data_IF_209909328527
#
_entry.id   IF_209909328527
#
_cell.length_a   1.000
_cell.length_b   1.000
_cell.length_c   1.000
_cell.angle_alpha   90.00
_cell.angle_beta   90.00
_cell.angle_gamma   90.00
#
_symmetry.space_group_name_H-M   'P 1'
#
loop_
_entity.id
_entity.type
_entity.pdbx_description
1 polymer ?
#
# COMPACT_ATOMS: atom_id res chain seq x y z
N UNK A 1 -19.26 -20.20 -25.13
CA UNK A 1 -19.30 -19.62 -23.83
C UNK A 1 -18.88 -18.25 -23.47
N UNK A 2 -19.67 -17.20 -22.85
CA UNK A 2 -18.58 -15.54 -22.74
C UNK A 2 -17.75 -15.81 -22.84
N UNK A 3 -16.79 -15.46 -23.00
CA UNK A 3 -15.43 -15.02 -22.25
C UNK A 3 -15.42 -14.91 -21.31
N UNK A 4 -14.34 -15.88 -20.36
CA UNK A 4 -14.51 -14.58 -18.87
C UNK A 4 -13.80 -13.60 -19.00
N UNK A 5 -14.52 -12.50 -18.64
CA UNK A 5 -13.96 -10.92 -18.34
C UNK A 5 -12.97 -10.88 -17.36
N UNK A 6 -13.02 -11.21 -16.38
CA UNK A 6 -11.46 -11.46 -15.67
C UNK A 6 -9.94 -12.22 -16.53
N UNK A 7 -10.69 -12.78 -17.25
CA UNK A 7 -9.30 -13.47 -17.61
C UNK A 7 -9.38 -12.59 -19.10
N UNK A 8 -10.33 -11.97 -19.80
CA UNK A 8 -9.44 -11.11 -20.98
C UNK A 8 -8.74 -9.73 -20.20
N UNK A 9 -9.33 -8.95 -19.53
CA UNK A 9 -8.70 -8.37 -18.56
C UNK A 9 -7.43 -8.88 -17.74
N UNK A 10 -7.26 -9.49 -17.43
CA UNK A 10 -6.01 -10.22 -16.63
C UNK A 10 -4.91 -10.08 -17.89
N UNK A 11 -5.15 -10.96 -19.41
CA UNK A 11 -4.33 -11.12 -20.02
C UNK A 11 -3.86 -9.79 -20.80
N UNK A 12 -4.84 -9.17 -21.27
CA UNK A 12 -4.55 -7.51 -21.45
C UNK A 12 -3.63 -7.08 -20.45
N UNK A 13 -3.62 -6.65 -19.53
CA UNK A 13 -2.47 -6.47 -18.31
C UNK A 13 -1.63 -7.00 -18.45
N UNK A 14 -1.26 -8.12 -18.38
CA UNK A 14 -0.01 -9.08 -18.34
C UNK A 14 0.70 -8.87 -19.42
N UNK A 15 0.17 -9.22 -20.61
CA UNK A 15 0.57 -8.89 -22.35
C UNK A 15 1.30 -6.96 -22.17
N UNK A 16 0.95 -6.27 -21.37
CA UNK A 16 1.00 -4.92 -21.41
C UNK A 16 1.93 -4.80 -20.16
N UNK A 17 1.35 -5.41 -19.14
CA UNK A 17 2.43 -5.00 -18.12
C UNK A 17 3.84 -3.98 -18.02
N UNK A 18 4.55 -4.48 -18.64
CA UNK A 18 5.77 -4.14 -19.09
C UNK A 18 6.03 -2.27 -19.47
N UNK A 19 5.04 -2.20 -20.25
CA UNK A 19 4.90 -0.56 -20.70
C UNK A 19 4.39 0.66 -19.81
N UNK A 20 3.98 0.18 -18.51
CA UNK A 20 2.95 0.52 -17.49
C UNK A 20 4.25 1.02 -16.39
N UNK A 21 4.24 2.49 -15.91
CA UNK A 21 5.19 3.31 -15.31
C UNK A 21 4.96 1.91 -14.01
N UNK A 22 6.06 1.79 -13.55
CA UNK A 22 6.63 1.28 -12.29
C UNK A 22 5.66 1.22 -10.75
N UNK A 23 4.88 2.68 -10.73
CA UNK A 23 4.14 2.33 -9.65
C UNK A 23 3.17 1.68 -9.76
N UNK A 24 2.72 1.84 -11.80
CA UNK A 24 1.28 0.78 -12.22
C UNK A 24 1.39 -0.46 -11.77
N UNK A 25 2.77 -0.91 -12.39
CA UNK A 25 3.53 -2.43 -12.43
C UNK A 25 3.16 -3.04 -10.91
N UNK A 26 3.78 -2.55 -10.00
CA UNK A 26 3.76 -2.21 -8.45
C UNK A 26 2.03 -2.03 -8.27
N UNK A 27 1.17 -1.58 -8.54
CA UNK A 27 0.11 -1.74 -7.91
C UNK A 27 -0.76 -2.95 -8.45
N UNK A 28 -0.82 -3.48 -9.54
CA UNK A 28 -1.25 -4.71 -10.45
C UNK A 28 -0.60 -5.42 -9.65
N UNK A 29 0.70 -5.78 -9.88
CA UNK A 29 1.09 -7.07 -9.13
C UNK A 29 1.20 -7.12 -7.24
N UNK A 30 0.82 -6.31 -6.79
CA UNK A 30 0.76 -6.51 -5.22
C UNK A 30 -0.81 -7.02 -5.33
N UNK A 31 -1.62 -6.22 -5.99
CA UNK A 31 -3.26 -7.19 -5.93
C UNK A 31 -3.00 -8.45 -6.15
N UNK A 32 -2.49 -8.46 -7.45
CA UNK A 32 -2.46 -10.18 -8.18
C UNK A 32 -1.61 -10.98 -7.50
N UNK A 33 -0.62 -11.21 -6.51
CA UNK A 33 -0.14 -11.57 -5.34
C UNK A 33 -0.98 -12.36 -4.34
N UNK A 34 -1.66 -10.78 -3.74
CA UNK A 34 -2.77 -10.84 -2.80
C UNK A 34 -4.08 -11.91 -3.04
N UNK A 35 -4.21 -11.97 -4.22
CA UNK A 35 -5.56 -12.61 -4.53
C UNK A 35 -4.99 -13.96 -5.16
N UNK A 36 -4.08 -14.62 -5.91
CA UNK A 36 -3.36 -16.10 -6.03
C UNK A 36 -2.16 -16.78 -5.44
N UNK A 37 -1.40 -15.73 -4.65
CA UNK A 37 -0.24 -16.13 -3.52
C UNK A 37 0.97 -16.57 -5.20
N UNK A 38 0.52 -15.64 -6.13
CA UNK A 38 1.04 -16.32 -7.71
C UNK A 38 2.47 -15.66 -7.75
N UNK A 39 3.95 -16.21 -7.11
CA UNK A 39 5.06 -15.87 -6.94
C UNK A 39 5.32 -14.78 -8.61
N UNK A 40 4.82 -15.06 -9.43
CA UNK A 40 5.06 -13.99 -10.39
C UNK A 40 5.59 -12.81 -10.21
N UNK A 41 4.01 -12.36 -9.69
CA UNK A 41 4.07 -10.80 -9.24
C UNK A 41 5.24 -10.67 -8.03
N UNK A 42 6.02 -11.30 -7.20
CA UNK A 42 6.92 -10.58 -6.40
C UNK A 42 7.94 -9.72 -7.15
N UNK A 43 8.40 -9.81 -8.55
CA UNK A 43 9.51 -9.10 -8.64
C UNK A 43 9.08 -7.67 -9.36
N UNK A 44 7.71 -7.03 -9.17
CA UNK A 44 7.47 -5.66 -9.53
C UNK A 44 7.62 -5.13 -7.89
N UNK A 45 6.61 -5.84 -7.29
CA UNK A 45 6.59 -5.12 -5.68
C UNK A 45 8.42 -5.16 -5.17
N UNK A 46 9.28 -5.73 -5.39
CA UNK A 46 10.74 -5.99 -5.12
C UNK A 46 11.59 -4.65 -5.55
N UNK A 47 11.43 -4.43 -7.15
CA UNK A 47 11.56 -3.40 -8.16
C UNK A 47 11.26 -2.20 -6.79
N UNK A 48 9.76 -1.88 -6.71
CA UNK A 48 8.86 -0.66 -5.76
C UNK A 48 10.12 -0.48 -4.41
N UNK A 49 10.11 -1.48 -3.82
CA UNK A 49 10.62 -1.49 -2.80
C UNK A 49 12.22 -1.01 -2.91
N UNK A 50 12.76 -1.41 -3.31
CA UNK A 50 14.59 -1.12 -4.11
C UNK A 50 14.26 0.34 -4.26
N UNK A 51 13.34 1.16 -5.28
CA UNK A 51 13.44 2.55 -5.37
C UNK A 51 12.60 3.40 -4.50
N UNK A 52 11.94 3.00 -3.09
CA UNK A 52 11.42 3.51 -2.19
C UNK A 52 12.69 3.47 -1.08
N UNK A 53 14.00 2.80 -0.82
CA UNK A 53 14.51 2.46 0.18
C UNK A 53 15.36 3.98 -0.16
N UNK A 54 16.29 4.18 -0.69
CA UNK A 54 16.52 5.64 -0.70
C UNK A 54 16.17 7.15 -0.30
N UNK A 55 14.54 7.09 -1.10
CA UNK A 55 13.99 8.27 -0.69
C UNK A 55 13.52 8.00 1.03
N UNK A 56 13.15 7.04 1.60
CA UNK A 56 12.75 6.48 3.28
C UNK A 56 13.97 7.23 3.79
N UNK A 57 15.29 6.47 3.54
CA UNK A 57 16.35 7.18 3.80
C UNK A 57 17.00 8.21 4.36
N UNK A 58 16.53 9.12 2.88
CA UNK A 58 16.72 10.93 3.34
C UNK A 58 15.90 11.43 3.70
N UNK A 59 14.35 11.07 3.80
CA UNK A 59 13.34 11.40 4.95
C UNK A 59 13.80 11.16 6.21
N UNK A 60 14.16 10.22 6.49
CA UNK A 60 14.54 9.55 7.87
C UNK A 60 15.94 10.91 8.35
N UNK A 61 16.70 11.25 7.50
CA UNK A 61 17.92 11.78 8.02
C UNK A 61 17.80 13.51 8.24
N UNK A 62 16.61 13.77 7.44
CA UNK A 62 16.36 14.71 6.84
C UNK A 62 15.17 15.34 7.88
N UNK A 63 14.41 14.43 9.15
CA UNK A 63 13.93 14.70 10.27
C UNK A 63 15.00 15.10 11.35
N UNK A 64 16.01 15.29 11.12
CA UNK A 64 17.20 15.95 12.10
C UNK A 64 17.31 17.15 12.09
N UNK A 65 16.40 17.78 10.91
CA UNK A 65 16.33 19.17 10.95
C UNK A 65 14.99 20.04 11.48
N UNK A 66 14.19 20.29 11.75
CA UNK A 66 13.04 20.61 11.74
C UNK A 66 11.69 21.56 11.13
N UNK A 67 12.93 22.24 10.03
CA UNK A 67 12.51 22.75 9.01
C UNK A 67 11.95 21.48 8.10
N UNK A 68 12.68 20.85 8.34
CA UNK A 68 12.38 19.72 6.91
C UNK A 68 11.01 19.29 6.45
N UNK A 69 9.85 18.63 7.72
CA UNK A 69 8.61 18.69 7.37
C UNK A 69 8.08 19.66 6.54
N UNK A 70 8.27 20.77 6.91
CA UNK A 70 7.62 21.94 6.50
C UNK A 70 7.93 22.36 4.86
N UNK A 71 9.08 22.49 4.87
CA UNK A 71 9.71 22.21 3.27
C UNK A 71 9.35 21.01 2.87
N UNK A 72 9.07 20.14 2.59
CA UNK A 72 8.92 18.98 1.75
C UNK A 72 7.27 18.68 1.87
N UNK A 73 6.45 19.67 2.68
CA UNK A 73 5.29 20.20 2.38
C UNK A 73 4.89 20.64 1.57
N UNK A 74 5.38 21.86 1.38
CA UNK A 74 5.23 22.75 0.79
C UNK A 74 5.41 22.53 -0.66
N UNK A 75 6.48 21.75 -1.22
CA UNK A 75 7.40 20.90 -2.44
C UNK A 75 5.68 20.07 -2.69
N UNK A 76 5.18 19.27 -1.91
CA UNK A 76 4.07 18.37 -2.29
C UNK A 76 2.69 19.09 -2.44
N UNK A 77 2.59 20.21 -1.73
CA UNK A 77 1.76 20.90 -2.25
C UNK A 77 1.28 21.96 -3.88
N UNK A 78 2.36 22.28 -3.71
CA UNK A 78 3.59 22.87 -5.13
C UNK A 78 2.91 21.90 -6.44
N UNK A 79 3.57 20.61 -6.21
CA UNK A 79 4.07 19.65 -7.27
C UNK A 79 2.30 19.41 -7.66
N UNK A 80 1.50 19.32 -6.66
CA UNK A 80 -0.13 18.77 -6.61
C UNK A 80 -0.50 20.31 -7.46
N UNK A 81 -0.29 21.16 -6.99
CA UNK A 81 -1.02 22.78 -7.77
C UNK A 81 -0.93 22.40 -9.03
N UNK A 82 0.45 22.36 -9.46
CA UNK A 82 1.06 21.74 -10.61
C UNK A 82 0.99 20.68 -11.88
N UNK A 83 0.07 20.05 -11.05
CA UNK A 83 -0.70 18.46 -11.59
C UNK A 83 0.29 17.31 -11.23
N UNK A 84 1.77 17.59 -10.92
CA UNK A 84 3.21 16.86 -11.23
C UNK A 84 2.52 15.41 -10.11
N UNK A 85 1.75 15.66 -9.55
CA UNK A 85 1.67 14.11 -8.45
C UNK A 85 0.53 12.80 -8.41
N UNK A 86 0.06 13.06 -9.93
CA UNK A 86 -1.28 12.51 -10.30
C UNK A 86 -1.02 11.59 -10.78
N UNK A 87 -0.94 9.99 -10.67
CA UNK A 87 -1.32 9.01 -11.53
C UNK A 87 -2.91 9.20 -11.53
N UNK A 88 -3.16 9.00 -13.04
CA UNK A 88 -4.13 9.09 -13.41
C UNK A 88 -4.66 10.48 -13.53
N UNK A 89 -6.24 11.38 -14.70
CA UNK A 89 -6.31 11.98 -14.96
C UNK A 89 -7.35 12.79 -14.08
N UNK A 90 -6.69 12.90 -12.72
CA UNK A 90 -7.82 13.53 -11.90
C UNK A 90 -8.05 14.97 -12.25
N UNK A 91 -9.20 15.26 -12.61
CA UNK A 91 -10.06 16.55 -12.55
C UNK A 91 -8.86 17.88 -11.89
N UNK A 92 -8.70 18.32 -13.10
CA UNK A 92 -7.63 19.81 -12.25
C UNK A 92 -7.94 20.33 -10.69
N UNK A 93 -9.38 20.57 -10.84
CA UNK A 93 -10.07 21.26 -9.33
C UNK A 93 -10.44 20.17 -8.70
N UNK A 94 -10.10 18.50 -8.59
CA UNK A 94 -9.94 17.75 -6.91
C UNK A 94 -8.61 18.13 -6.38
N UNK A 95 -7.51 18.21 -7.67
CA UNK A 95 -5.90 18.11 -6.99
C UNK A 95 -6.02 19.53 -6.21
N UNK A 96 -6.48 20.72 -7.32
CA UNK A 96 -6.48 21.96 -6.47
C UNK A 96 -6.95 22.13 -5.19
N UNK A 97 -8.33 21.97 -5.16
CA UNK A 97 -9.62 21.98 -3.53
C UNK A 97 -7.91 20.66 -2.86
N UNK A 98 -7.72 20.00 -3.22
CA UNK A 98 -6.53 19.11 -2.13
C UNK A 98 -5.36 19.64 -1.59
N UNK A 99 -5.08 20.49 -2.56
CA UNK A 99 -3.79 21.57 -2.40
C UNK A 99 -4.20 22.26 -1.49
N UNK A 100 -5.16 22.75 -1.94
CA UNK A 100 -6.00 24.40 -0.71
C UNK A 100 -6.40 23.53 0.28
N UNK A 101 -7.17 22.53 0.80
CA UNK A 101 -7.36 22.63 1.87
C UNK A 101 -5.84 21.77 2.95
N UNK A 102 -4.93 21.19 1.87
CA UNK A 102 -3.55 20.81 2.96
C UNK A 102 -2.93 22.36 3.47
N UNK A 103 -3.11 23.00 2.46
CA UNK A 103 -1.97 24.51 2.83
C UNK A 103 -2.39 25.21 4.50
N UNK A 104 -3.28 24.32 5.18
CA UNK A 104 -3.42 24.62 6.24
C UNK A 104 -3.32 23.82 7.12
N UNK A 105 -2.32 22.85 6.66
CA UNK A 105 -2.32 21.62 7.65
C UNK A 105 -0.55 21.42 7.31
N UNK A 106 0.24 22.53 7.33
CA UNK A 106 1.64 22.87 7.83
C UNK A 106 2.55 21.09 7.12
N UNK A 107 2.96 20.21 8.81
CA UNK A 107 3.96 19.35 8.21
C UNK A 107 3.04 17.96 8.01
N UNK A 108 1.59 17.85 7.81
CA UNK A 108 1.09 16.75 7.25
C UNK A 108 1.02 16.43 6.13
N UNK A 109 0.71 16.85 4.98
CA UNK A 109 1.10 16.49 3.65
C UNK A 109 2.49 15.48 3.40
N UNK A 110 3.63 16.00 4.38
CA UNK A 110 4.88 15.11 4.31
C UNK A 110 4.39 14.10 5.61
N UNK A 111 3.73 14.03 6.41
CA UNK A 111 3.75 12.88 7.62
C UNK A 111 2.94 11.81 6.49
N UNK A 112 1.63 12.10 6.53
CA UNK A 112 0.74 11.45 5.57
C UNK A 112 1.29 11.03 4.34
N UNK A 113 2.41 10.75 3.96
CA UNK A 113 3.43 10.29 3.10
C UNK A 113 4.06 9.69 3.29
N UNK A 114 5.14 10.01 4.23
CA UNK A 114 5.89 9.44 4.75
C UNK A 114 5.10 8.14 5.56
N UNK A 115 3.83 8.39 6.23
CA UNK A 115 3.31 6.99 6.63
C UNK A 115 3.00 6.09 5.89
N UNK A 116 2.19 6.23 4.61
CA UNK A 116 2.02 5.56 3.71
C UNK A 116 3.32 5.03 3.02
N UNK A 117 4.24 5.49 2.54
CA UNK A 117 5.81 5.38 2.59
C UNK A 117 6.67 4.10 3.48
N UNK A 118 6.44 4.66 4.78
CA UNK A 118 6.34 3.17 5.57
C UNK A 118 5.23 2.01 6.32
N UNK A 119 4.28 2.37 6.28
CA UNK A 119 3.68 0.50 6.09
C UNK A 119 3.63 0.41 4.49
N UNK A 120 4.08 0.42 3.56
CA UNK A 120 4.68 0.08 2.35
C UNK A 120 6.01 -0.76 2.76
N UNK A 121 6.70 -0.39 3.35
CA UNK A 121 8.62 -1.46 3.81
C UNK A 121 7.71 -1.89 4.98
N UNK A 122 6.52 -1.68 5.96
CA UNK A 122 6.09 -2.46 6.76
C UNK A 122 5.63 -3.91 5.92
N UNK A 123 5.08 -3.63 4.93
CA UNK A 123 3.85 -4.68 4.47
C UNK A 123 4.82 -5.81 4.16
N UNK A 124 6.18 -5.04 3.36
CA UNK A 124 7.04 -6.27 2.54
C UNK A 124 8.33 -6.91 3.94
N UNK A 125 7.84 -6.52 5.10
CA UNK A 125 8.76 -6.68 5.98
C UNK A 125 10.23 -6.06 5.84
N UNK A 126 10.33 -5.06 6.15
CA UNK A 126 11.85 -4.31 5.24
C UNK A 126 11.74 -3.33 6.43
N UNK A 127 10.52 -2.69 7.03
CA UNK A 127 11.06 -1.60 7.83
C UNK A 127 12.04 -2.04 8.87
N UNK A 128 12.75 -1.03 9.21
CA UNK A 128 13.75 -1.75 10.55
C UNK A 128 14.98 -2.81 10.13
N UNK A 129 14.79 -2.68 8.67
CA UNK A 129 16.29 -3.77 8.01
C UNK A 129 17.39 -2.95 7.30
N UNK A 130 18.41 -3.89 6.90
CA UNK A 130 19.46 -2.80 6.21
C UNK A 130 19.26 -2.05 5.31
N UNK A 131 17.93 -2.28 4.23
CA UNK A 131 17.62 -1.09 3.46
C UNK A 131 16.66 0.54 3.95
N UNK A 132 16.43 0.25 5.18
CA UNK A 132 15.53 0.91 5.31
C UNK A 132 15.39 0.80 7.37
N UNK A 133 17.52 1.69 7.29
CA UNK A 133 17.67 1.61 9.08
C UNK A 133 17.28 2.78 9.29
N UNK A 134 17.08 3.73 10.31
CA UNK A 134 16.84 5.04 11.57
C UNK A 134 15.36 5.10 11.10
N UNK A 135 14.46 4.36 11.06
CA UNK A 135 12.88 4.50 11.19
C UNK A 135 12.48 4.78 12.47
N UNK A 136 13.53 4.88 13.30
CA UNK A 136 12.80 5.20 14.79
C UNK A 136 12.12 6.97 14.80
N UNK A 137 13.33 7.36 14.87
CA UNK A 137 13.03 9.30 14.40
C UNK A 137 11.54 9.22 13.16
N UNK A 138 11.84 8.69 12.65
CA UNK A 138 9.91 9.06 11.47
C UNK A 138 9.18 8.63 12.18
N UNK A 139 9.26 7.27 13.53
CA UNK A 139 8.05 6.99 14.12
C UNK A 139 7.62 7.99 15.50
N UNK A 140 8.76 8.73 15.90
CA UNK A 140 8.84 9.82 16.90
C UNK A 140 8.17 10.70 16.18
N UNK A 141 8.48 11.53 15.02
CA UNK A 141 8.02 12.57 14.49
C UNK A 141 6.73 12.49 14.13
N UNK A 142 6.09 10.77 13.34
CA UNK A 142 4.76 10.91 13.56
C UNK A 142 3.76 10.85 14.74
N UNK A 143 4.29 10.19 15.87
CA UNK A 143 4.18 10.51 17.46
C UNK A 143 3.30 11.57 17.62
N UNK A 144 3.98 12.08 17.22
CA UNK A 144 4.39 13.65 18.13
C UNK A 144 3.15 14.88 16.85
N UNK A 145 2.39 14.25 16.08
CA UNK A 145 1.14 15.09 15.26
C UNK A 145 0.35 14.92 16.31
N UNK A 146 -0.77 15.55 16.30
CA UNK A 146 -2.04 15.85 16.43
C UNK A 146 -2.61 14.74 15.08
N UNK A 147 -2.88 13.81 15.39
CA UNK A 147 -3.41 12.66 13.78
C UNK A 147 -5.12 12.85 14.32
N UNK A 148 -5.54 12.75 15.46
CA UNK A 148 -6.62 12.89 15.70
C UNK A 148 -7.90 14.62 15.38
N UNK A 149 -6.81 15.61 15.21
CA UNK A 149 -7.50 16.96 14.69
C UNK A 149 -7.37 16.82 13.49
N UNK A 150 -6.43 16.35 12.50
CA UNK A 150 -6.01 16.17 11.30
C UNK A 150 -7.44 14.95 10.80
N UNK A 151 -7.40 13.56 10.96
CA UNK A 151 -8.42 12.89 10.42
C UNK A 151 -9.66 12.89 11.17
N UNK A 152 -9.96 13.70 12.07
CA UNK A 152 -11.64 14.05 12.27
C UNK A 152 -12.28 15.28 11.99
N UNK A 153 -11.40 16.15 11.43
CA UNK A 153 -11.76 17.59 10.48
C UNK A 153 -12.94 16.87 9.38
N UNK A 154 -14.06 17.51 9.19
CA UNK A 154 -14.69 17.57 8.18
C UNK A 154 -13.81 18.12 6.80
N UNK A 155 -13.37 19.34 7.05
CA UNK A 155 -12.89 19.33 5.19
C UNK A 155 -11.79 18.61 5.02
N UNK A 156 -11.15 17.59 5.70
CA UNK A 156 -10.59 16.76 5.43
C UNK A 156 -10.82 15.62 5.09
N UNK A 157 -12.09 15.10 5.69
CA UNK A 157 -12.89 14.23 5.13
C UNK A 157 -13.54 13.98 4.18
N UNK A 158 -14.20 15.79 3.96
CA UNK A 158 -14.78 15.85 2.75
C UNK A 158 -13.80 15.54 1.33
N UNK A 159 -12.51 15.91 1.70
CA UNK A 159 -11.47 15.89 0.53
C UNK A 159 -10.65 14.48 0.32
N UNK A 160 -10.77 13.52 1.48
CA UNK A 160 -9.85 12.72 1.32
C UNK A 160 -10.79 11.54 2.15
N UNK A 161 -11.39 10.90 2.28
CA UNK A 161 -12.21 9.94 3.14
C UNK A 161 -11.39 8.66 2.99
N UNK A 162 -11.44 8.62 1.67
CA UNK A 162 -10.36 6.99 1.60
C UNK A 162 -8.95 7.00 2.14
N UNK A 163 -8.57 8.40 2.00
CA UNK A 163 -7.04 8.46 2.77
C UNK A 163 -6.98 8.53 3.83
N UNK A 164 -8.28 9.36 4.88
CA UNK A 164 -8.05 9.50 6.33
C UNK A 164 -8.36 7.66 6.07
N UNK A 165 -9.30 7.36 6.20
CA UNK A 165 -9.81 6.02 6.43
C UNK A 165 -8.16 4.84 6.19
N UNK A 166 -7.65 4.83 4.99
CA UNK A 166 -6.16 4.31 4.92
C UNK A 166 -5.42 4.74 6.62
N UNK A 167 -5.16 5.93 6.87
CA UNK A 167 -4.34 6.71 7.30
C UNK A 167 -4.10 6.10 8.80
N UNK A 168 -5.87 5.74 9.25
CA UNK A 168 -5.73 5.26 10.76
C UNK A 168 -5.56 3.75 10.98
N UNK A 169 -5.47 3.27 10.08
CA UNK A 169 -4.62 1.62 9.70
C UNK A 169 -3.32 1.41 10.26
N UNK A 170 -2.48 2.70 9.12
CA UNK A 170 -1.54 2.43 9.07
C UNK A 170 -0.56 2.99 10.49
N UNK A 171 -1.81 4.13 10.79
CA UNK A 171 -0.61 4.66 12.17
C UNK A 171 -1.34 3.41 13.76
N UNK A 172 -2.21 2.40 13.40
CA UNK A 172 -2.33 1.39 14.29
C UNK A 172 -0.83 0.34 13.73
N UNK A 173 -0.93 0.23 12.32
CA UNK A 173 0.00 -1.04 11.87
C UNK A 173 1.57 -0.52 12.44
N UNK A 174 1.54 0.80 12.42
CA UNK A 174 2.76 0.95 12.85
C UNK A 174 2.85 1.52 14.28
N UNK A 175 2.11 1.02 15.03
CA UNK A 175 2.18 1.31 16.54
C UNK A 175 2.25 3.04 17.43
N UNK A 176 1.78 3.75 15.99
CA UNK A 176 1.88 5.51 16.54
C UNK A 176 0.79 5.57 17.21
N UNK A 177 -0.70 5.78 16.80
CA UNK A 177 -1.99 5.57 17.76
C UNK A 177 -2.71 4.88 17.01
N UNK A 178 -4.45 4.27 18.00
CA UNK A 178 -5.08 4.02 17.39
C UNK A 178 -6.28 5.02 17.40
N UNK A 179 -6.59 5.30 16.20
CA UNK A 179 -8.08 6.42 16.33
C UNK A 179 -8.74 6.02 15.36
N UNK A 180 -8.91 4.20 14.95
CA UNK A 180 -9.38 3.92 13.72
C UNK A 180 -11.32 4.22 14.07
N UNK A 181 -11.61 3.91 15.47
CA UNK A 181 -13.67 3.97 16.24
C UNK A 181 -13.66 5.24 15.75
N UNK A 182 -12.62 6.74 16.76
CA UNK A 182 -12.76 8.16 16.58
C UNK A 182 -13.11 8.79 14.95
N UNK A 183 -12.44 8.03 14.35
CA UNK A 183 -12.20 8.50 12.70
C UNK A 183 -13.62 8.04 12.24
N UNK A 184 -13.83 6.53 12.65
CA UNK A 184 -14.89 5.98 11.69
C UNK A 184 -16.49 6.37 12.33
N UNK A 185 -16.18 7.17 13.39
CA UNK A 185 -17.12 8.07 14.08
C UNK A 185 -17.90 8.95 13.55
N UNK A 186 -16.39 10.10 13.15
CA UNK A 186 -16.68 11.11 12.58
C UNK A 186 -16.65 11.17 10.82
N UNK A 187 -16.60 10.29 9.93
CA UNK A 187 -16.91 9.77 8.87
C UNK A 187 -18.47 9.23 8.92
N UNK A 188 -18.91 8.62 9.70
CA UNK A 188 -20.14 8.21 9.52
C UNK A 188 -21.18 9.39 9.76
N UNK A 189 -20.59 10.31 10.95
CA UNK A 189 -21.44 11.77 11.64
C UNK A 189 -21.19 12.98 10.41
N UNK A 190 -20.67 13.14 9.25
CA UNK A 190 -20.23 13.62 8.28
C UNK A 190 -21.31 12.74 7.22
N UNK A 191 -21.31 12.22 7.04
CA UNK A 191 -22.32 11.83 6.15
C UNK A 191 -22.87 10.15 6.16
N UNK A 192 -23.96 10.96 7.36
CA UNK A 192 -25.49 9.52 7.56
C UNK A 192 -26.07 9.26 6.41
N UNK A 193 -26.68 8.42 6.31
CA UNK A 193 -27.41 7.91 4.71
C UNK A 193 -28.28 8.57 4.80
N UNK A 194 -29.48 9.36 5.62
CA UNK A 194 -30.42 10.06 5.18
C UNK A 194 -30.08 11.27 4.59
N UNK A 195 -28.89 11.81 4.49
CA UNK A 195 -28.37 13.22 4.04
C UNK A 195 -28.00 12.92 2.59
N UNK A 196 -27.99 11.52 2.01
CA UNK A 196 -27.64 11.12 0.42
C UNK A 196 -27.72 12.00 -0.85
N UNK A 197 -29.21 12.03 -0.43
CA UNK A 197 -29.96 12.92 -1.54
C UNK A 197 -29.28 14.66 -1.36
N UNK A 198 -28.74 15.40 -0.62
CA UNK A 198 -28.37 15.82 -0.34
C UNK A 198 -26.64 16.53 -1.17
N UNK A 199 -26.28 15.52 -1.03
CA UNK A 199 -24.78 15.29 -1.85
C UNK A 199 -24.23 15.55 -3.18
N UNK A 200 -23.31 16.22 -3.80
CA UNK A 200 -23.37 16.48 -4.79
C UNK A 200 -22.73 15.00 -5.28
N UNK A 201 -22.94 14.50 -6.89
CA UNK A 201 -21.95 13.39 -7.50
C UNK A 201 -20.90 13.20 -6.58
N UNK A 202 -19.84 14.02 -6.41
CA UNK A 202 -19.04 14.02 -6.40
C UNK A 202 -18.64 14.01 -4.41
N UNK A 203 -19.18 14.29 -3.79
CA UNK A 203 -19.25 13.77 -2.41
C UNK A 203 -19.70 12.81 -1.89
N UNK A 204 -20.72 12.31 -3.16
CA UNK A 204 -21.22 10.87 -2.63
C UNK A 204 -20.16 9.58 -3.07
N UNK A 205 -19.88 9.83 -3.94
CA UNK A 205 -18.49 9.18 -4.48
C UNK A 205 -17.71 9.30 -3.59
N UNK A 206 -17.11 10.33 -3.07
CA UNK A 206 -16.08 10.70 -1.85
C UNK A 206 -16.25 9.94 -0.55
N UNK A 207 -17.59 9.68 -0.17
CA UNK A 207 -18.26 9.10 0.79
C UNK A 207 -18.26 7.62 0.65
N UNK A 208 -18.17 7.39 -0.39
CA UNK A 208 -18.77 5.75 -1.06
C UNK A 208 -16.96 5.34 -0.57
N UNK A 209 -15.79 6.02 -1.28
CA UNK A 209 -14.19 5.54 -1.56
C UNK A 209 -13.93 5.47 0.12
N UNK A 210 -14.71 6.51 1.07
CA UNK A 210 -14.49 6.53 1.99
C UNK A 210 -15.15 5.25 2.68
N UNK A 211 -15.88 4.81 2.94
CA UNK A 211 -16.82 3.76 3.34
C UNK A 211 -15.69 2.32 2.72
N UNK A 212 -15.85 2.20 1.45
CA UNK A 212 -15.08 1.04 1.50
C UNK A 212 -13.15 1.09 1.76
N UNK A 213 -13.26 2.27 1.71
CA UNK A 213 -11.64 2.09 2.13
C UNK A 213 -11.01 1.60 3.84
N UNK A 214 -11.82 1.67 5.00
CA UNK A 214 -12.41 0.64 6.21
C UNK A 214 -12.25 -0.90 5.80
N UNK A 215 -12.77 -1.33 5.94
CA UNK A 215 -12.71 -2.91 5.30
C UNK A 215 -11.37 -2.96 4.51
N UNK A 216 -11.14 -2.40 3.41
CA UNK A 216 -9.73 -2.29 2.46
C UNK A 216 -8.69 -2.34 3.17
N UNK A 217 -8.80 -1.04 4.06
CA UNK A 217 -7.22 -1.28 4.81
C UNK A 217 -7.48 -2.16 6.34
N UNK A 218 -8.43 -2.37 6.46
CA UNK A 218 -8.47 -3.25 7.74
C UNK A 218 -7.87 -4.89 7.19
N UNK A 219 -8.29 -5.11 6.51
CA UNK A 219 -7.65 -6.00 5.68
C UNK A 219 -6.48 -6.43 5.37
N UNK A 220 -5.71 -5.21 5.90
CA UNK A 220 -3.93 -5.14 5.63
C UNK A 220 -4.11 -4.98 3.70
N UNK A 221 -5.00 -4.40 3.23
CA UNK A 221 -5.42 -4.54 1.48
C UNK A 221 -5.45 -5.28 1.17
N UNK A 222 -5.95 -6.67 1.50
CA UNK A 222 -6.45 -7.61 1.08
C UNK A 222 -5.65 -8.80 1.16
N UNK A 223 -5.17 -8.55 2.46
CA UNK A 223 -4.03 -9.96 3.10
C UNK A 223 -4.54 -10.31 3.76
N UNK A 224 -5.86 -10.35 4.49
CA UNK A 224 -7.24 -11.17 5.44
C UNK A 224 -8.14 -10.88 5.43
N UNK A 225 -9.19 -11.68 5.81
CA UNK A 225 -10.83 -11.26 5.97
C UNK A 225 -10.78 -9.96 6.97
N UNK A 226 -11.50 -9.67 7.20
CA UNK A 226 -12.19 -8.82 8.17
C UNK A 226 -13.43 -9.30 8.77
N UNK A 227 -13.61 -9.28 10.48
CA UNK A 227 -14.63 -9.62 10.74
C UNK A 227 -15.83 -8.92 10.63
N UNK A 228 -16.93 -9.67 10.44
CA UNK A 228 -18.52 -9.46 9.72
C UNK A 228 -18.91 -8.29 10.71
N UNK A 229 -19.09 -8.29 11.90
CA UNK A 229 -19.24 -7.18 12.97
C UNK A 229 -18.71 -6.00 12.95
N UNK A 230 -17.46 -6.02 12.53
CA UNK A 230 -16.28 -4.68 12.42
C UNK A 230 -16.66 -3.57 11.65
N UNK A 231 -17.48 -4.18 10.53
CA UNK A 231 -17.79 -2.92 9.36
C UNK A 231 -19.03 -3.60 8.95
N UNK A 232 -19.97 -3.91 10.08
CA UNK A 232 -21.44 -4.34 9.84
C UNK A 232 -22.11 -3.24 9.24
N UNK A 233 -21.84 -1.74 10.01
CA UNK A 233 -22.31 -0.35 9.33
C UNK A 233 -22.25 -0.04 7.80
N UNK A 234 -20.86 -0.41 7.29
CA UNK A 234 -20.82 -0.34 5.85
C UNK A 234 -21.75 -1.24 4.94
N UNK A 235 -21.40 -2.73 5.53
CA UNK A 235 -21.85 -3.68 4.89
C UNK A 235 -23.67 -3.37 4.69
N UNK A 236 -24.06 -3.01 5.76
CA UNK A 236 -25.75 -2.85 5.91
C UNK A 236 -25.96 -1.45 4.87
N UNK A 237 -24.97 -0.30 4.87
CA UNK A 237 -25.22 0.90 4.38
C UNK A 237 -24.88 0.21 2.59
N UNK A 238 -24.39 -0.27 2.31
CA UNK A 238 -24.63 -0.81 1.13
C UNK A 238 -25.75 -2.02 0.55
N UNK A 239 -26.50 -2.53 1.47
CA UNK A 239 -27.58 -3.13 1.22
C UNK A 239 -28.49 -2.21 1.49
N UNK A 240 -28.67 -1.71 2.60
CA UNK A 240 -29.77 -0.16 2.37
C UNK A 240 -29.81 0.41 0.98
N UNK A 241 -28.47 0.97 0.26
CA UNK A 241 -28.22 1.92 -0.93
C UNK A 241 -27.99 1.39 -1.67
N UNK A 242 -27.84 -0.07 -2.13
CA UNK A 242 -27.34 -1.14 -3.43
C UNK A 242 -27.77 -0.40 -4.62
N UNK A 243 -29.40 0.19 -4.80
CA UNK A 243 -29.70 0.76 -6.48
C UNK A 243 -28.88 2.18 -6.26
N UNK A 244 -29.15 2.73 -5.13
CA UNK A 244 -28.79 4.64 -5.75
C UNK A 244 -27.43 4.16 -5.84
N UNK A 245 -26.45 3.13 -5.31
CA UNK A 245 -24.68 2.80 -5.58
C UNK A 245 -24.67 2.35 -7.02
N UNK A 246 -25.83 1.53 -7.43
CA UNK A 246 -25.27 1.14 -9.08
C UNK A 246 -25.48 1.88 -9.60
N UNK A 247 -26.50 3.36 -9.43
CA UNK A 247 -27.09 3.98 -10.49
C UNK A 247 -25.95 5.22 -10.73
N UNK A 248 -25.31 6.11 -9.26
CA UNK A 248 -24.27 6.73 -9.09
C UNK A 248 -22.49 6.33 -8.95
N UNK A 249 -22.37 5.24 -8.68
CA UNK A 249 -20.74 4.67 -8.65
C UNK A 249 -20.30 4.33 -9.72
N UNK A 250 -19.10 5.02 -9.65
CA UNK A 250 -17.78 4.90 -10.89
C UNK A 250 -17.77 3.06 -11.04
N UNK A 251 -17.27 2.29 -11.73
CA UNK A 251 -16.87 0.79 -11.98
C UNK A 251 -15.87 0.62 -11.08
N UNK A 252 -14.63 1.50 -10.99
CA UNK A 252 -13.72 1.60 -9.70
C UNK A 252 -14.43 1.14 -8.57
N UNK A 253 -15.36 1.78 -7.71
CA UNK A 253 -16.07 2.33 -6.84
C UNK A 253 -17.25 0.96 -6.87
N UNK A 254 -17.55 0.47 -7.52
CA UNK A 254 -18.65 -0.71 -7.71
C UNK A 254 -17.85 -1.89 -7.26
N UNK A 255 -16.64 -2.19 -7.66
CA UNK A 255 -16.02 -3.25 -7.61
C UNK A 255 -14.96 -3.03 -5.76
N UNK A 256 -14.88 -1.57 -5.67
CA UNK A 256 -14.35 -1.89 -4.22
C UNK A 256 -15.50 -1.99 -3.13
N UNK A 257 -16.94 -1.49 -3.36
CA UNK A 257 -18.15 -2.39 -2.66
C UNK A 257 -18.21 -4.01 -2.98
N UNK A 258 -18.24 -4.38 -4.19
CA UNK A 258 -17.96 -5.82 -4.28
C UNK A 258 -17.18 -6.46 -3.26
N UNK A 259 -15.84 -5.86 -3.10
CA UNK A 259 -14.58 -6.31 -2.49
C UNK A 259 -14.92 -6.43 -1.12
N UNK A 260 -15.72 -5.30 -0.43
CA UNK A 260 -15.79 -5.12 0.61
C UNK A 260 -16.77 -6.22 1.12
N UNK A 261 -17.41 -6.31 0.26
CA UNK A 261 -18.24 -7.77 0.44
C UNK A 261 -17.42 -9.14 0.91
N UNK A 262 -17.11 -8.89 -0.06
CA UNK A 262 -16.26 -10.52 0.04
C UNK A 262 -14.95 -10.81 0.74
N UNK A 263 -14.97 -9.22 1.11
CA UNK A 263 -13.77 -9.40 2.46
C UNK A 263 -14.56 -9.69 3.97
N UNK A 264 -16.17 -9.36 4.00
CA UNK A 264 -16.60 -9.12 5.28
C UNK A 264 -17.55 -11.01 5.42
N UNK A 265 -16.54 -11.70 3.77
CA UNK A 265 -16.89 -13.69 4.05
C UNK A 265 -18.30 -13.62 2.99
N UNK A 266 -19.19 -12.24 2.74
CA UNK A 266 -20.05 -12.77 1.90
C UNK A 266 -19.92 -12.51 0.09
N UNK A 267 -18.80 -13.42 -0.18
CA UNK A 267 -18.49 -13.13 -2.02
C UNK A 267 -19.52 -13.96 -2.73
N UNK A 268 -20.38 -14.81 -2.26
CA UNK A 268 -21.90 -15.05 -3.02
C UNK A 268 -23.17 -14.49 -2.50
N UNK A 269 -22.86 -13.60 -2.16
CA UNK A 269 -23.63 -12.33 -1.68
C UNK A 269 -24.86 -11.82 -2.86
N UNK A 270 -25.92 -11.79 -2.89
CA UNK A 270 -26.86 -11.40 -4.13
C UNK A 270 -26.46 -9.63 -4.60
N UNK A 271 -25.97 -9.27 -3.73
CA UNK A 271 -24.89 -8.07 -3.71
C UNK A 271 -24.35 -7.59 -4.87
N UNK A 272 -23.12 -8.87 -4.17
CA UNK A 272 -21.79 -9.21 -5.04
C UNK A 272 -22.71 -9.58 -6.97
N UNK A 273 -23.59 -10.21 -7.19
CA UNK A 273 -23.81 -10.51 -8.37
C UNK A 273 -24.59 -9.16 -8.83
N UNK A 274 -25.15 -8.33 -8.37
CA UNK A 274 -26.12 -7.08 -8.45
C UNK A 274 -24.10 -6.43 -9.15
N UNK A 275 -23.50 -6.29 -8.49
CA UNK A 275 -22.03 -5.54 -8.75
C UNK A 275 -21.50 -6.15 -10.06
N UNK A 276 -20.90 -7.33 -9.97
CA UNK A 276 -20.63 -8.22 -11.38
C UNK A 276 -21.78 -8.05 -12.52
N UNK A 277 -22.65 -7.77 -12.49
CA UNK A 277 -23.47 -7.33 -13.55
C UNK A 277 -23.38 -5.96 -14.09
N UNK A 278 -23.68 -5.31 -12.87
CA UNK A 278 -22.86 -3.77 -13.27
C UNK A 278 -21.48 -3.48 -14.17
N UNK A 279 -20.80 -4.00 -13.27
CA UNK A 279 -19.28 -3.91 -14.14
C UNK A 279 -19.24 -5.13 -15.40
N UNK A 280 -19.91 -6.46 -15.78
CA UNK A 280 -20.03 -6.84 -16.48
C UNK A 280 -21.05 -6.16 -18.26
N UNK A 281 -21.48 -5.08 -17.57
CA UNK A 281 -22.45 -4.30 -18.55
C UNK A 281 -21.25 -3.09 -18.98
N UNK A 282 -20.62 -3.03 -17.97
CA UNK A 282 -19.52 -1.79 -18.71
C UNK A 282 -18.29 -2.22 -19.55
N UNK A 283 -17.94 -3.55 -19.86
CA UNK A 283 -17.11 -4.00 -20.22
C UNK A 283 -16.95 -3.98 -21.66
N UNK A 284 -15.64 -3.35 -22.28
CA UNK A 284 -15.87 -3.37 -23.49
C UNK A 284 -15.03 -4.31 -24.41
N UNK A 285 -15.49 -5.81 -24.95
CA UNK A 285 -14.38 -6.77 -25.44
C UNK A 285 -13.56 -6.25 -26.35
N UNK A 286 -13.81 -5.08 -27.18
CA UNK A 286 -12.70 -4.60 -28.34
C UNK A 286 -11.72 -3.92 -27.73
N UNK A 287 -11.69 -3.02 -26.74
CA UNK A 287 -10.55 -2.85 -25.36
C UNK A 287 -10.18 -4.00 -24.92
N UNK A 288 -10.88 -4.98 -24.71
CA UNK A 288 -10.19 -5.93 -23.44
C UNK A 288 -10.14 -5.25 -22.12
N UNK A 289 -11.32 -4.20 -21.67
CA UNK A 289 -10.96 -3.63 -20.64
C UNK A 289 -12.62 -2.89 -20.16
N UNK A 290 -13.10 -2.62 -19.24
CA UNK A 290 -13.64 -1.47 -18.72
C UNK A 290 -13.43 0.01 -18.81
N UNK A 291 -13.52 0.64 -19.62
CA UNK A 291 -13.34 2.52 -19.91
C UNK A 291 -13.79 2.84 -19.19
N UNK A 292 -13.13 4.30 -18.49
CA UNK A 292 -13.59 5.18 -18.26
C UNK A 292 -15.09 6.01 -18.55
N UNK A 293 -15.78 6.57 -17.32
CA UNK A 293 -17.23 6.92 -17.65
C UNK A 293 -17.58 7.68 -19.34
N UNK A 294 -16.27 8.45 -19.35
CA UNK A 294 -16.22 9.20 -20.76
C UNK A 294 -15.90 8.24 -22.07
N UNK A 295 -15.54 6.99 -21.60
CA UNK A 295 -14.92 6.09 -22.98
C UNK A 295 -13.34 6.20 -22.96
N UNK A 296 -12.55 6.75 -22.00
CA UNK A 296 -11.00 6.62 -21.74
C UNK A 296 -10.40 5.29 -22.24
N UNK A 297 -9.89 4.46 -22.36
CA UNK A 297 -9.68 3.54 -22.61
C UNK A 297 -7.65 3.37 -22.59
N UNK A 298 -7.11 3.85 -21.92
CA UNK A 298 -6.02 4.23 -21.70
C UNK A 298 -6.03 3.28 -20.08
N UNK A 299 -4.85 2.27 -20.41
CA UNK A 299 -4.56 1.14 -19.70
C UNK A 299 -3.82 1.62 -18.33
N UNK A 300 -3.17 2.61 -18.16
CA UNK A 300 -2.28 3.14 -17.20
C UNK A 300 -3.90 3.79 -16.24
N UNK A 301 -4.12 4.64 -16.65
CA UNK A 301 -5.16 5.08 -16.12
C UNK A 301 -6.34 4.28 -15.89
N UNK A 302 -6.33 3.06 -16.51
CA UNK A 302 -7.85 1.97 -16.37
C UNK A 302 -7.28 0.96 -15.17
N UNK A 303 -5.74 1.02 -15.19
CA UNK A 303 -5.09 -0.18 -14.25
C UNK A 303 -6.03 -0.22 -12.86
N UNK A 304 -6.09 0.84 -12.14
CA UNK A 304 -6.75 0.58 -10.39
C UNK A 304 -8.46 -0.16 -10.64
N UNK A 305 -9.20 0.06 -11.41
CA UNK A 305 -10.26 -0.50 -11.96
C UNK A 305 -10.64 -1.49 -12.45
N UNK A 306 -9.71 -1.78 -13.28
CA UNK A 306 -10.01 -3.32 -14.68
C UNK A 306 -8.70 -4.08 -13.68
N UNK A 307 -8.04 -4.14 -11.94
CA UNK A 307 -7.74 -5.24 -11.58
C UNK A 307 -8.34 -5.37 -10.29
N UNK A 308 -9.48 -4.19 -9.61
CA UNK A 308 -10.14 -4.22 -8.90
C UNK A 308 -11.31 -5.19 -9.28
N UNK A 309 -12.09 -5.17 -10.54
CA UNK A 309 -12.62 -6.37 -11.39
C UNK A 309 -12.08 -7.56 -11.43
N UNK A 310 -10.96 -7.59 -11.94
CA UNK A 310 -10.37 -8.90 -11.76
C UNK A 310 -10.42 -9.77 -10.15
N UNK A 311 -9.96 -9.12 -9.76
CA UNK A 311 -10.21 -9.46 -8.41
C UNK A 311 -11.63 -9.91 -7.80
N UNK A 312 -12.84 -8.92 -8.17
CA UNK A 312 -14.06 -9.54 -7.85
C UNK A 312 -14.75 -10.34 -8.35
N UNK A 313 -13.93 -10.95 -9.62
CA UNK A 313 -14.68 -12.09 -10.52
C UNK A 313 -14.10 -13.12 -10.16
N UNK A 314 -12.91 -12.98 -9.82
CA UNK A 314 -11.80 -13.97 -9.69
C UNK A 314 -11.59 -14.13 -8.06
N UNK A 315 -12.30 -13.70 -6.83
CA UNK A 315 -12.51 -13.48 -5.43
C UNK A 315 -11.61 -15.21 -5.01
N UNK A 316 -10.46 -15.20 -4.42
CA UNK A 316 -10.32 -16.69 -4.01
C UNK A 316 -11.17 -16.83 -2.39
N UNK A 317 -11.27 -18.15 -2.26
CA UNK A 317 -11.54 -19.13 -0.94
C UNK A 317 -10.25 -18.15 0.04
N UNK A 318 -9.27 -18.11 -0.18
CA UNK A 318 -8.04 -18.05 0.81
C UNK A 318 -7.38 -16.20 0.13
N UNK A 319 -7.06 -15.82 1.23
CA UNK A 319 -6.16 -14.15 1.11
C UNK A 319 -4.32 -14.63 1.41
N UNK A 320 -3.88 -14.08 0.40
CA UNK A 320 -2.22 -14.01 0.63
C UNK A 320 -1.62 -13.05 1.17
N UNK A 321 -0.79 -13.32 2.40
CA UNK A 321 -0.42 -11.79 3.23
C UNK A 321 1.16 -11.72 2.38
N UNK A 322 1.59 -10.15 2.38
CA UNK A 322 2.86 -10.01 2.18
C UNK A 322 2.34 -9.04 0.32
N UNK A 323 3.45 -9.59 -0.23
CA UNK A 323 4.79 -10.44 -0.44
C UNK A 323 5.81 -9.86 0.93
N UNK A 324 6.15 -11.20 1.01
CA UNK A 324 7.09 -11.18 2.61
C UNK A 324 8.95 -10.62 1.49
N UNK A 325 9.67 -9.65 1.52
CA UNK A 325 10.79 -9.45 0.73
C UNK A 325 11.90 -10.08 1.16
N UNK A 326 13.05 -10.81 0.91
CA UNK A 326 14.37 -10.79 1.86
C UNK A 326 14.81 -9.37 1.41
N UNK A 327 15.71 -8.96 2.90
CA UNK A 327 16.57 -7.89 3.28
C UNK A 327 17.74 -7.76 2.36
N UNK A 328 17.68 -6.55 1.46
CA UNK A 328 19.32 -6.65 0.76
C UNK A 328 20.16 -5.48 1.14
N UNK A 329 21.34 -5.75 1.31
CA UNK A 329 22.00 -4.57 1.21
C UNK A 329 22.59 -3.46 0.40
N UNK A 330 22.79 -2.57 1.11
CA UNK A 330 23.02 -1.06 0.59
C UNK A 330 24.51 -1.43 0.14
N UNK A 331 24.84 -0.89 -1.12
CA UNK A 331 26.47 -0.02 -1.78
C UNK A 331 27.62 0.21 -0.29
N UNK A 332 26.73 1.02 0.67
CA UNK A 332 27.88 1.54 1.67
C UNK A 332 28.15 0.37 2.78
N UNK A 333 27.25 -0.46 2.92
CA UNK A 333 26.93 -1.45 3.63
C UNK A 333 28.21 -2.57 3.27
N UNK A 334 28.11 -2.70 2.17
CA UNK A 334 28.63 -3.38 1.61
C UNK A 334 30.25 -3.17 1.56
N UNK A 335 30.68 -2.00 1.62
CA UNK A 335 31.96 -1.15 1.22
C UNK A 335 32.90 -1.48 2.42
N UNK A 336 31.66 -1.78 4.02
CA UNK A 336 32.15 -1.11 5.23
C UNK A 336 32.00 -2.82 5.83
N UNK A 337 31.81 -3.76 4.73
CA UNK A 337 31.76 -4.52 5.64
C UNK A 337 33.03 -5.71 4.92
N UNK A 338 33.57 -5.23 3.36
CA UNK A 338 34.73 -5.22 2.60
C UNK A 338 35.80 -4.66 3.03
N UNK A 339 35.96 -3.45 3.63
CA UNK A 339 36.82 -2.89 4.73
C UNK A 339 36.89 -3.61 6.15
N UNK A 340 36.53 -3.83 6.79
CA UNK A 340 36.07 -4.62 8.06
C UNK A 340 36.29 -5.88 8.25
N UNK A 341 35.69 -6.58 6.57
CA UNK A 341 37.21 -8.33 6.23
C UNK A 341 38.21 -7.88 6.25
N UNK A 342 38.88 -6.60 5.27
CA UNK A 342 40.42 -6.71 4.84
C UNK A 342 41.06 -6.11 6.35
N UNK A 343 40.72 -5.32 7.51
CA UNK A 343 41.03 -5.28 8.25
C UNK A 343 41.11 -5.91 9.51
N UNK A 344 39.97 -7.17 9.61
CA UNK A 344 40.11 -8.75 10.19
C UNK A 344 40.63 -9.59 9.89
N UNK A 345 41.46 -9.28 8.17
CA UNK A 345 42.63 -10.36 7.45
C UNK A 345 43.61 -9.70 8.05
N UNK A 346 44.11 -8.23 7.71
CA UNK A 346 45.55 -7.52 8.64
C UNK A 346 45.57 -7.83 9.88
N UNK A 347 44.81 -7.85 10.77
CA UNK A 347 44.64 -8.55 12.37
C UNK A 347 45.23 -9.82 12.40
N UNK A 348 44.58 -10.58 11.33
CA UNK A 348 45.25 -12.04 11.51
C UNK A 348 46.35 -12.57 11.30
N UNK A 349 47.54 -11.72 11.05
CA UNK A 349 48.48 -12.38 10.33
C UNK A 349 49.89 -11.59 11.27
N UNK A 350 49.99 -11.41 12.54
CA UNK A 350 50.95 -11.27 13.49
C UNK A 350 50.40 -12.27 14.54
N UNK A 351 50.94 -13.41 14.57
CA UNK A 351 51.32 -14.58 15.57
C UNK A 351 52.73 -14.26 15.66
N UNK A 352 53.45 -13.80 16.74
CA UNK A 352 54.60 -13.59 16.85
C UNK A 352 55.58 -14.97 16.15
N UNK A 353 57.05 -14.67 15.81
CA UNK A 353 57.56 -16.28 14.93
C UNK A 353 57.49 -16.76 16.34
N UNK A 354 57.94 -16.84 18.16
CA UNK A 354 58.03 -17.35 18.90
C UNK A 354 57.20 -18.03 19.69
N UNK A 355 55.22 -17.98 18.94
CA UNK A 355 54.54 -19.14 19.83
C UNK A 355 54.15 -19.97 18.30
N UNK A 356 54.65 -20.19 17.86
CA UNK A 356 54.79 -21.04 16.39
C UNK A 356 55.53 -22.32 17.08
N UNK A 357 56.76 -22.25 17.40
CA UNK A 357 57.94 -22.69 18.15
C UNK A 357 57.29 -23.53 19.26
N UNK A 358 56.72 -23.43 20.30
CA UNK A 358 56.27 -23.77 21.25
C UNK A 358 55.31 -24.92 20.95
N UNK A 359 54.39 -25.17 19.74
CA UNK A 359 53.22 -26.05 19.34
C UNK A 359 54.17 -27.88 18.74
N UNK A 360 55.57 -27.26 17.90
CA UNK A 360 56.27 -28.49 17.27
C UNK A 360 56.47 -29.80 17.82
N UNK A 361 56.77 -29.75 19.55
CA UNK A 361 57.62 -30.32 20.05
C UNK A 361 56.69 -31.30 21.52
N UNK A 362 55.61 -32.16 20.87
CA UNK A 362 55.02 -33.20 21.65
C UNK A 362 54.48 -34.42 20.99
N UNK A 363 54.90 -35.06 19.58
CA UNK A 363 54.69 -36.18 19.27
C UNK A 363 55.99 -37.23 18.93
N UNK A 364 56.12 -37.77 19.86
CA UNK A 364 57.31 -39.51 19.59
C UNK A 364 56.51 -40.35 21.13
N UNK A 365 55.62 -41.03 20.68
CA UNK A 365 55.36 -42.09 21.89
C UNK A 365 54.92 -43.35 20.83
N UNK A 366 55.15 -44.46 21.57
CA UNK A 366 56.16 -45.70 20.09
C UNK A 366 54.96 -46.40 19.66
N UNK A 367 55.02 -47.35 18.25
CA UNK A 367 54.18 -47.62 17.96
C UNK A 367 54.16 -49.11 18.69
N UNK A 368 52.78 -49.99 18.98
CA UNK A 368 52.42 -51.37 18.93
C UNK A 368 52.47 -52.14 18.09
N UNK A 369 53.35 -53.26 17.46
CA UNK A 369 52.64 -54.30 16.27
C UNK A 369 51.49 -55.18 17.00
N UNK A 370 51.09 -55.41 15.76
CA UNK A 370 49.96 -56.45 15.93
C UNK A 370 50.78 -58.06 16.06
N UNK A 371 50.01 -59.03 16.85
CA UNK A 371 50.21 -60.31 16.46
C UNK A 371 48.64 -60.92 17.20
N UNK A 372 48.27 -61.90 16.43
CA UNK A 372 46.96 -62.55 16.92
C UNK A 372 46.13 -62.41 16.37
#
# INVERSE_FOLDING_TARGET
MPADIADEILAKYEAELGSLSKYTRRHFSQRMYRITGDPKYIPANREYAKSLAPQLRRDFAGLADPQYPLQRSRERIARRAAGDLGSSAAEPGKQRRRAEMLANWGGFPFAASLLFRMSQMHSYGLLGSAPVEGHERALEYLASLEWDRFLTDSSVIEVYAAQVANNVFYLHELGICDLREPVAEAVRNRYPADKDGDLSTAEYRNKLYGFTHFPIAASGYYQRFVGAAEFSWVVEYFEAQIDHILDSATADILAEVGICLALSGRPDSTLVEKVKVALSAAYDPTIQMIPAEHGNSDLALGEHRNVLAIMLFKWPSALHSGPRLKPWRTKQQSAEEHENRTDRAAVGTKMPLHERLRRGLRRFGPRRRRRG
#
